data_IF_987080256379
#
_entry.id   IF_987080256379
#
_cell.length_a   1.000
_cell.length_b   1.000
_cell.length_c   1.000
_cell.angle_alpha   90.00
_cell.angle_beta   90.00
_cell.angle_gamma   90.00
#
_symmetry.space_group_name_H-M   'P 1'
#
loop_
_entity.id
_entity.type
_entity.pdbx_description
1 polymer ?
#
# COMPACT_ATOMS: atom_id res chain seq x y z
N UNK A 1 1.64 58.76 38.60
CA UNK A 1 0.45 57.40 38.70
C UNK A 1 -0.21 56.65 37.80
N UNK A 2 0.42 56.71 36.63
CA UNK A 2 -0.59 56.44 35.32
C UNK A 2 0.54 55.04 33.73
N UNK A 3 2.15 55.01 34.52
CA UNK A 3 2.96 53.91 33.39
C UNK A 3 3.05 52.77 33.45
N UNK A 4 2.84 52.50 35.08
CA UNK A 4 2.70 50.95 35.43
C UNK A 4 1.53 50.34 35.04
N UNK A 5 0.65 50.55 34.83
CA UNK A 5 -0.30 50.02 34.38
C UNK A 5 -0.46 49.36 33.55
N UNK A 6 -0.43 50.38 31.69
CA UNK A 6 -0.34 49.94 30.83
C UNK A 6 0.26 48.64 30.19
N UNK A 7 1.55 48.66 31.11
CA UNK A 7 2.33 47.29 30.69
C UNK A 7 1.80 46.32 31.27
N UNK A 8 1.20 45.94 32.17
CA UNK A 8 0.27 44.78 32.48
C UNK A 8 -0.73 44.22 31.95
N UNK A 9 -1.50 45.53 31.22
CA UNK A 9 -2.48 45.02 30.42
C UNK A 9 -1.92 44.01 29.22
N UNK A 10 -0.91 45.03 28.23
CA UNK A 10 0.21 44.50 26.90
C UNK A 10 0.39 42.88 27.17
N UNK A 11 0.77 42.76 28.04
CA UNK A 11 1.76 41.48 28.69
C UNK A 11 0.52 40.52 29.00
N UNK A 12 -1.03 40.61 29.28
CA UNK A 12 -1.49 39.83 29.33
C UNK A 12 -2.36 39.46 28.47
N UNK A 13 -2.70 40.26 27.56
CA UNK A 13 -2.98 40.50 26.00
C UNK A 13 -2.18 39.22 25.30
N UNK A 14 -0.87 39.58 25.37
CA UNK A 14 -0.15 38.68 24.38
C UNK A 14 -0.16 37.39 24.66
N UNK A 15 -0.48 37.41 25.80
CA UNK A 15 -0.62 35.48 26.91
C UNK A 15 -1.38 34.83 26.23
N UNK A 16 -3.13 35.89 26.65
CA UNK A 16 -3.98 35.23 26.31
C UNK A 16 -3.96 34.93 24.46
N UNK A 17 -3.47 35.98 23.78
CA UNK A 17 -3.27 35.50 22.00
C UNK A 17 -2.69 34.04 22.11
N UNK A 18 -1.23 34.13 22.84
CA UNK A 18 -0.87 32.65 22.66
C UNK A 18 -1.37 31.58 23.28
N UNK A 19 -2.28 31.45 24.08
CA UNK A 19 -3.24 30.49 24.57
C UNK A 19 -4.10 30.23 23.64
N UNK A 20 -4.47 31.35 22.83
CA UNK A 20 -5.95 31.16 21.63
C UNK A 20 -5.07 30.18 20.23
N UNK A 21 -3.66 30.54 19.96
CA UNK A 21 -2.88 29.38 18.86
C UNK A 21 -2.55 28.12 19.58
N UNK A 22 -2.79 27.71 20.70
CA UNK A 22 -3.01 26.03 21.28
C UNK A 22 -4.03 25.72 21.22
N UNK A 23 -4.66 25.67 20.46
CA UNK A 23 -6.16 25.19 20.04
C UNK A 23 -6.17 25.04 19.16
N UNK A 24 -5.32 23.97 18.01
CA UNK A 24 -5.39 23.13 17.30
C UNK A 24 -6.06 22.00 17.82
N UNK A 25 -7.33 22.07 17.73
CA UNK A 25 -8.17 20.36 17.91
C UNK A 25 -7.16 19.49 17.80
N UNK A 26 -6.77 18.39 18.58
CA UNK A 26 -6.02 17.04 18.16
C UNK A 26 -7.43 16.46 17.97
N UNK A 27 -7.43 15.69 16.84
CA UNK A 27 -9.10 14.91 16.18
C UNK A 27 -8.91 14.04 17.73
N UNK A 28 -10.20 13.78 18.26
CA UNK A 28 -10.20 12.72 19.67
C UNK A 28 -9.51 11.39 19.54
N UNK A 29 -9.18 10.38 20.03
CA UNK A 29 -9.04 9.50 19.41
C UNK A 29 -10.74 8.67 18.92
N UNK A 30 -10.43 8.29 17.74
CA UNK A 30 -11.63 7.76 17.12
C UNK A 30 -12.09 6.85 17.84
N UNK A 31 -13.28 5.76 17.85
CA UNK A 31 -13.49 4.56 18.30
C UNK A 31 -12.49 3.39 17.82
N UNK A 32 -11.87 3.87 16.69
CA UNK A 32 -10.62 3.08 16.32
C UNK A 32 -9.51 3.46 16.65
N UNK A 33 -8.66 2.12 17.28
CA UNK A 33 -6.94 2.37 17.69
C UNK A 33 -6.12 2.82 16.04
N UNK A 34 -5.59 3.63 15.48
CA UNK A 34 -4.74 3.87 14.83
C UNK A 34 -3.89 2.79 14.51
N UNK A 35 -3.93 2.55 13.34
CA UNK A 35 -3.11 1.26 12.70
C UNK A 35 -1.63 2.09 11.89
N UNK A 36 -0.93 1.65 12.14
CA UNK A 36 0.30 2.31 11.26
C UNK A 36 0.73 1.21 10.42
N UNK A 37 0.43 1.33 8.99
CA UNK A 37 0.91 1.09 7.51
C UNK A 37 2.28 1.69 7.07
N UNK A 38 2.69 0.90 6.39
CA UNK A 38 3.54 1.34 5.31
C UNK A 38 3.10 1.92 4.12
N UNK A 39 2.28 1.37 3.48
CA UNK A 39 1.47 2.25 2.19
C UNK A 39 0.09 1.72 2.50
N UNK A 40 -0.93 2.75 2.42
CA UNK A 40 -1.91 2.81 2.11
C UNK A 40 -2.88 2.79 0.67
N UNK A 41 -3.42 1.69 -0.15
CA UNK A 41 -4.44 1.85 -0.92
C UNK A 41 -6.08 2.77 -0.27
N UNK A 42 -6.42 3.98 -0.59
CA UNK A 42 -7.24 4.47 -0.40
C UNK A 42 -8.16 4.87 -1.39
N UNK A 43 -9.62 4.45 -0.91
CA UNK A 43 -10.75 4.79 -1.19
C UNK A 43 -11.15 4.01 -3.27
N UNK A 44 -10.56 2.82 -3.12
CA UNK A 44 -10.67 1.56 -4.54
C UNK A 44 -11.89 0.96 -4.21
N UNK A 45 -12.43 0.80 -4.59
CA UNK A 45 -13.33 -0.30 -5.47
C UNK A 45 -12.70 -1.96 -5.34
N UNK A 46 -13.18 -3.07 -3.94
CA UNK A 46 -11.87 -4.15 -3.65
C UNK A 46 -12.85 -5.28 -4.62
N UNK A 47 -11.80 -6.17 -5.10
CA UNK A 47 -12.24 -7.44 -6.01
C UNK A 47 -11.28 -8.33 -4.79
N UNK A 48 -12.08 -9.03 -4.04
CA UNK A 48 -10.96 -9.65 -3.19
C UNK A 48 -10.59 -11.06 -3.69
N UNK A 49 -11.05 -11.55 -4.98
CA UNK A 49 -10.97 -12.80 -5.76
C UNK A 49 -11.97 -13.70 -5.40
N UNK A 50 -12.42 -13.64 -4.42
CA UNK A 50 -13.56 -14.63 -3.31
C UNK A 50 -14.76 -14.48 -4.28
N UNK A 51 -14.85 -14.13 -5.42
CA UNK A 51 -16.21 -14.08 -6.86
C UNK A 51 -17.38 -13.32 -6.18
N UNK A 52 -17.28 -12.86 -4.81
CA UNK A 52 -18.56 -11.98 -4.40
C UNK A 52 -18.52 -10.65 -4.93
N UNK A 53 -19.21 -9.99 -4.55
CA UNK A 53 -20.03 -8.48 -5.26
C UNK A 53 -18.73 -7.58 -4.59
N UNK A 54 -18.26 -6.82 -5.33
CA UNK A 54 -17.32 -5.25 -5.37
C UNK A 54 -17.37 -4.92 -4.35
N UNK A 55 -16.91 -4.33 -3.14
CA UNK A 55 -17.00 -3.47 -2.17
C UNK A 55 -15.43 -1.99 -2.16
N UNK A 56 -16.39 -0.93 -1.79
CA UNK A 56 -15.21 0.27 -1.62
C UNK A 56 -14.46 -0.39 -0.73
N UNK A 57 -13.43 0.13 -0.12
CA UNK A 57 -12.27 -0.04 0.99
C UNK A 57 -11.42 0.44 0.99
N UNK A 58 -10.59 0.85 1.74
CA UNK A 58 -9.43 0.83 2.08
C UNK A 58 -8.12 0.27 2.11
N UNK A 59 -6.87 -0.39 1.68
CA UNK A 59 -5.96 -1.63 1.68
C UNK A 59 -4.65 -0.91 2.37
N UNK A 60 -4.19 -1.35 3.53
CA UNK A 60 -3.15 -1.29 4.65
C UNK A 60 -2.43 -2.19 4.19
N UNK A 61 -0.98 -2.01 4.00
CA UNK A 61 0.12 -2.97 3.96
C UNK A 61 1.19 -2.53 4.97
N UNK A 62 1.88 -3.27 5.03
CA UNK A 62 2.90 -4.00 5.76
C UNK A 62 4.07 -4.77 5.56
N UNK A 63 5.22 -4.17 5.13
CA UNK A 63 6.29 -4.83 4.44
C UNK A 63 5.56 -5.74 3.77
N UNK A 64 5.54 -6.86 3.63
CA UNK A 64 5.12 -8.17 2.48
C UNK A 64 3.50 -8.45 2.80
N UNK A 65 2.41 -7.78 3.64
CA UNK A 65 1.80 -8.20 3.98
C UNK A 65 0.33 -7.54 4.07
N UNK A 66 -0.98 -7.79 3.77
CA UNK A 66 -1.84 -6.80 3.98
C UNK A 66 -2.27 -7.36 5.47
N UNK A 67 -2.52 -5.91 6.35
CA UNK A 67 -2.80 -5.99 6.77
C UNK A 67 -4.20 -5.50 7.47
N UNK A 68 -5.20 -5.26 6.99
CA UNK A 68 -6.05 -4.76 6.65
C UNK A 68 -6.55 -4.34 5.54
N UNK A 69 -8.54 -4.82 5.46
CA UNK A 69 -8.91 -4.07 4.29
C UNK A 69 -10.25 -3.47 5.02
N UNK A 70 -10.41 -2.18 4.88
CA UNK A 70 -11.38 -1.96 5.93
C UNK A 70 -11.69 -0.18 5.80
N UNK A 71 -12.95 0.25 5.44
CA UNK A 71 -13.21 1.64 5.17
C UNK A 71 -13.28 2.42 7.04
N UNK A 72 -13.64 1.14 8.01
CA UNK A 72 -13.84 2.05 9.22
C UNK A 72 -12.37 2.38 9.94
N UNK A 73 -11.42 1.86 9.72
CA UNK A 73 -9.96 1.95 10.34
C UNK A 73 -9.49 3.35 10.27
N UNK A 74 -9.33 4.01 11.35
CA UNK A 74 -8.16 5.51 11.21
C UNK A 74 -6.67 4.44 11.35
N UNK A 75 -6.26 4.57 9.77
CA UNK A 75 -4.72 4.18 9.37
C UNK A 75 -4.05 5.54 9.10
N UNK A 76 -2.80 5.56 9.40
CA UNK A 76 -1.61 6.37 9.20
C UNK A 76 -0.83 5.58 8.23
N UNK A 77 -0.34 6.11 7.45
CA UNK A 77 0.47 5.39 6.60
C UNK A 77 1.90 6.36 6.01
N UNK A 78 2.83 5.62 6.02
CA UNK A 78 3.79 6.43 5.57
C UNK A 78 3.60 7.13 3.49
N UNK A 79 3.36 6.18 2.85
CA UNK A 79 2.93 6.05 1.93
C UNK A 79 1.34 6.35 1.66
N UNK A 80 0.89 6.86 0.75
CA UNK A 80 -0.62 6.64 0.36
C UNK A 80 -1.00 7.15 -1.27
N UNK A 81 -1.76 5.85 -1.74
CA UNK A 81 -2.07 6.16 -2.87
C UNK A 81 -3.57 6.22 -3.38
N UNK A 82 -4.13 7.11 -3.98
CA UNK A 82 -5.42 7.32 -4.43
C UNK A 82 -6.13 6.57 -5.51
N UNK A 83 -6.94 5.65 -4.96
CA UNK A 83 -7.63 4.43 -6.34
C UNK A 83 -9.09 4.87 -6.46
N UNK A 84 -9.44 6.43 -6.21
CA UNK A 84 -10.91 6.44 -5.76
C UNK A 84 -10.81 6.40 -7.69
N UNK A 85 -12.26 5.61 -8.48
CA UNK A 85 -12.47 5.25 -9.40
C UNK A 85 -11.66 4.10 -10.35
N UNK A 86 -10.95 3.57 -9.37
CA UNK A 86 -9.79 2.33 -9.49
C UNK A 86 -10.25 1.17 -9.26
N UNK A 87 -10.21 0.00 -9.65
CA UNK A 87 -10.13 -1.23 -9.10
C UNK A 87 -9.52 -1.49 -8.38
N UNK A 88 -9.25 -2.38 -7.25
CA UNK A 88 -7.75 -2.67 -6.25
C UNK A 88 -8.10 -4.30 -6.18
N UNK A 89 -7.46 -5.01 -6.39
CA UNK A 89 -7.62 -6.48 -6.70
C UNK A 89 -5.81 -7.20 -6.14
N UNK A 90 -5.93 -8.73 -6.10
CA UNK A 90 -4.95 -9.10 -5.84
C UNK A 90 -4.35 -9.54 -7.37
N UNK A 91 -3.23 -9.09 -7.32
CA UNK A 91 -2.06 -9.17 -8.22
C UNK A 91 -1.99 -11.06 -9.12
N UNK A 92 -2.53 -10.32 -10.93
CA UNK A 92 -2.80 -11.75 -10.98
C UNK A 92 -2.04 -12.98 -11.58
N UNK A 93 -2.36 -13.98 -11.37
CA UNK A 93 -1.15 -15.25 -11.41
C UNK A 93 -1.39 -15.91 -12.72
N UNK A 94 -0.61 -15.83 -13.24
CA UNK A 94 -0.05 -16.17 -15.14
C UNK A 94 -0.15 -17.61 -14.54
N UNK A 95 -1.02 -18.41 -15.36
CA UNK A 95 -1.14 -20.05 -14.61
C UNK A 95 -0.24 -20.70 -16.11
N UNK A 96 -0.22 -20.18 -17.17
CA UNK A 96 0.53 -20.89 -18.53
C UNK A 96 1.98 -20.18 -19.04
N UNK A 97 2.15 -19.47 -18.26
CA UNK A 97 3.58 -18.76 -18.36
C UNK A 97 4.40 -19.31 -19.43
N UNK A 98 5.24 -18.61 -20.07
CA UNK A 98 6.16 -18.79 -21.27
C UNK A 98 7.19 -18.05 -20.77
N UNK A 99 7.11 -17.32 -19.94
CA UNK A 99 8.35 -16.02 -19.92
C UNK A 99 9.62 -16.33 -19.25
N UNK A 100 9.96 -17.36 -19.06
CA UNK A 100 11.23 -18.14 -18.27
C UNK A 100 12.59 -17.86 -18.70
N UNK A 101 12.62 -17.71 -19.69
CA UNK A 101 13.54 -17.45 -20.48
C UNK A 101 14.33 -16.05 -19.87
N UNK A 102 12.95 -15.36 -20.76
CA UNK A 102 12.68 -13.73 -20.74
C UNK A 102 13.00 -13.29 -19.19
N UNK A 103 12.51 -13.85 -17.88
CA UNK A 103 12.82 -13.45 -16.79
C UNK A 103 14.21 -13.52 -16.11
N UNK A 104 15.10 -15.08 -16.36
CA UNK A 104 16.29 -14.88 -16.58
C UNK A 104 17.32 -14.11 -16.93
N UNK A 105 16.42 -13.29 -18.13
CA UNK A 105 17.45 -12.36 -19.22
C UNK A 105 17.36 -10.72 -18.54
N UNK A 106 16.20 -11.02 -18.04
CA UNK A 106 15.80 -9.29 -17.22
C UNK A 106 14.23 -9.73 -16.41
N UNK A 107 15.30 -10.24 -15.07
CA UNK A 107 14.41 -9.98 -13.54
C UNK A 107 13.53 -9.04 -13.31
N UNK A 108 13.03 -7.90 -14.00
CA UNK A 108 12.29 -6.88 -14.01
C UNK A 108 10.79 -7.65 -14.30
N UNK A 109 10.77 -8.82 -15.84
CA UNK A 109 9.05 -9.15 -15.77
C UNK A 109 8.26 -7.92 -16.24
N UNK A 110 8.80 -7.02 -17.18
CA UNK A 110 8.04 -5.57 -17.10
C UNK A 110 6.48 -5.86 -17.86
N UNK A 111 6.87 -7.24 -19.14
CA UNK A 111 5.70 -7.53 -19.69
C UNK A 111 4.40 -7.85 -18.57
N UNK A 112 4.87 -8.33 -17.92
CA UNK A 112 3.75 -8.99 -17.50
C UNK A 112 2.85 -8.19 -15.76
N UNK A 113 4.16 -7.95 -15.43
CA UNK A 113 3.64 -6.74 -14.47
C UNK A 113 3.25 -5.49 -15.09
N UNK A 114 3.35 -4.81 -15.97
CA UNK A 114 2.10 -4.03 -16.70
C UNK A 114 1.23 -4.45 -17.17
N UNK A 115 0.65 -5.83 -17.00
CA UNK A 115 -0.83 -6.69 -17.30
C UNK A 115 -1.51 -6.92 -16.04
N UNK A 116 -0.35 -6.80 -14.73
CA UNK A 116 -0.51 -6.60 -13.26
C UNK A 116 -0.46 -7.93 -12.74
N UNK A 117 0.18 -9.05 -13.67
CA UNK A 117 0.68 -10.05 -13.28
C UNK A 117 1.48 -10.14 -11.83
N UNK A 118 1.67 -10.98 -10.99
CA UNK A 118 2.78 -10.95 -10.20
C UNK A 118 3.09 -12.21 -9.42
N UNK A 119 2.39 -13.49 -9.72
CA UNK A 119 2.96 -14.85 -10.05
C UNK A 119 2.58 -15.27 -11.29
N UNK A 120 4.14 -15.97 -11.87
CA UNK A 120 4.24 -16.94 -13.06
C UNK A 120 4.35 -18.21 -12.45
N UNK A 121 3.60 -18.86 -13.45
CA UNK A 121 3.48 -20.48 -13.28
C UNK A 121 4.27 -20.76 -14.76
N UNK A 122 5.33 -21.78 -14.24
CA UNK A 122 5.72 -22.00 -15.60
C UNK A 122 6.01 -23.95 -15.42
N UNK A 123 6.40 -24.12 -16.92
CA UNK A 123 5.66 -26.14 -17.18
C UNK A 123 5.43 -26.19 -18.17
N UNK A 124 4.81 -25.32 -19.02
CA UNK A 124 4.31 -25.42 -20.03
C UNK A 124 5.23 -25.22 -21.40
N UNK A 125 4.19 -27.02 -21.97
CA UNK A 125 5.13 -27.95 -22.94
C UNK A 125 6.49 -28.18 -22.42
N UNK A 126 7.30 -27.21 -22.08
CA UNK A 126 9.03 -27.68 -21.61
C UNK A 126 9.09 -27.39 -20.09
N UNK A 127 9.93 -28.14 -19.22
CA UNK A 127 10.22 -27.98 -17.89
C UNK A 127 11.98 -27.44 -17.85
N UNK A 128 12.20 -26.36 -17.37
CA UNK A 128 13.68 -26.01 -17.18
C UNK A 128 14.20 -27.20 -15.97
N UNK A 129 13.47 -28.44 -15.57
CA UNK A 129 14.03 -29.05 -14.74
C UNK A 129 13.26 -30.39 -14.28
N UNK A 130 14.10 -31.39 -13.34
CA UNK A 130 14.90 -31.11 -12.92
C UNK A 130 15.95 -31.50 -14.39
N UNK A 131 17.16 -30.80 -14.01
CA UNK A 131 18.46 -30.98 -14.91
C UNK A 131 19.58 -31.60 -14.57
N UNK A 132 20.09 -32.63 -14.69
CA UNK A 132 21.02 -33.30 -14.37
C UNK A 132 22.14 -33.44 -15.66
N UNK A 133 23.25 -34.06 -15.68
CA UNK A 133 24.18 -34.07 -16.55
C UNK A 133 23.62 -34.67 -17.42
N UNK A 134 22.79 -35.66 -18.05
CA UNK A 134 22.44 -36.70 -18.54
C UNK A 134 21.22 -35.69 -19.65
N UNK A 135 20.54 -35.56 -18.85
CA UNK A 135 19.38 -34.13 -19.28
C UNK A 135 20.20 -33.44 -19.90
N UNK A 136 21.41 -32.81 -19.40
CA UNK A 136 21.83 -31.36 -20.04
C UNK A 136 22.70 -31.99 -21.48
N UNK A 137 22.74 -33.30 -21.12
CA UNK A 137 23.62 -33.77 -22.95
C UNK A 137 22.48 -34.00 -23.90
N UNK A 138 20.97 -34.23 -23.41
CA UNK A 138 20.18 -34.70 -24.70
C UNK A 138 19.56 -33.52 -25.06
N UNK A 139 19.22 -32.40 -23.83
CA UNK A 139 19.28 -30.70 -24.33
C UNK A 139 20.00 -30.72 -25.48
N UNK A 140 21.10 -30.25 -25.43
CA UNK A 140 22.39 -29.98 -26.20
C UNK A 140 22.70 -30.92 -27.60
N UNK A 141 22.37 -31.75 -27.54
CA UNK A 141 22.96 -32.76 -29.11
C UNK A 141 21.45 -32.52 -30.30
#
# INVERSE_FOLDING_TARGET
>A
MGLRSACAASLAALLAALAALGCTGQPGPGPYPLVAADLLIRGGTVYDGGGGPPYAADVAIVGDSVIAVNRDRRISARDTLDARGLAVAPGFINMLSWGYDELLRDGRGESDLRQGVTLEIFGEGQSPGPVNQRVARELLA
#
